data_IF_517047165893
#
_entry.id   IF_517047165893
#
_cell.length_a   1.000
_cell.length_b   1.000
_cell.length_c   1.000
_cell.angle_alpha   90.00
_cell.angle_beta   90.00
_cell.angle_gamma   90.00
#
_symmetry.space_group_name_H-M   'P 1'
#
loop_
_entity.id
_entity.type
_entity.pdbx_description
1 polymer ?
#
# COMPACT_ATOMS: atom_id res chain seq x y z
N UNK A 1 3.97 -29.26 -8.05
CA UNK A 1 4.91 -28.84 -8.03
C UNK A 1 5.31 -27.93 -7.13
N UNK A 2 6.51 -28.09 -5.97
CA UNK A 2 6.38 -27.29 -4.67
C UNK A 2 6.70 -25.72 -5.34
N UNK A 3 6.34 -24.79 -5.04
CA UNK A 3 6.23 -23.18 -4.73
C UNK A 3 7.99 -23.39 -4.61
N UNK A 4 8.43 -22.68 -5.54
CA UNK A 4 9.46 -22.30 -5.80
C UNK A 4 10.04 -21.33 -4.61
N UNK A 5 10.48 -21.51 -3.28
CA UNK A 5 10.78 -20.83 -2.46
C UNK A 5 11.85 -19.62 -2.54
N UNK A 6 11.43 -18.43 -3.36
CA UNK A 6 12.26 -16.95 -3.52
C UNK A 6 13.21 -16.66 -2.49
N UNK A 7 14.14 -16.16 -2.14
CA UNK A 7 15.02 -15.54 -1.20
C UNK A 7 15.95 -14.66 -1.60
N UNK A 8 15.05 -13.25 -0.74
CA UNK A 8 15.63 -11.62 -1.33
C UNK A 8 17.00 -12.12 -0.24
N UNK A 9 17.85 -11.47 -0.80
CA UNK A 9 18.82 -11.22 -0.20
C UNK A 9 19.67 -9.83 -0.04
N UNK A 10 20.41 -9.16 0.74
CA UNK A 10 21.17 -7.63 0.39
C UNK A 10 22.46 -7.54 1.60
N UNK A 11 23.34 -7.47 1.20
CA UNK A 11 24.46 -7.50 2.02
C UNK A 11 25.15 -5.64 2.28
N UNK A 12 25.65 -5.14 3.28
CA UNK A 12 26.67 -3.91 3.30
C UNK A 12 26.89 -4.07 2.69
N UNK A 13 28.13 -2.95 2.68
CA UNK A 13 29.00 -2.02 1.80
C UNK A 13 30.32 -2.92 2.15
N UNK A 14 30.57 -2.77 3.57
CA UNK A 14 31.35 -3.93 4.33
C UNK A 14 31.68 -5.01 4.43
N UNK A 15 30.43 -5.63 3.19
CA UNK A 15 29.86 -7.41 4.13
C UNK A 15 29.63 -7.74 5.56
N UNK A 16 29.83 -6.79 6.50
CA UNK A 16 29.92 -7.05 7.67
C UNK A 16 28.33 -7.69 8.28
N UNK A 17 27.44 -7.17 7.57
CA UNK A 17 26.00 -7.78 7.63
C UNK A 17 25.22 -8.02 6.29
N UNK A 18 24.38 -8.80 6.69
CA UNK A 18 23.49 -9.13 5.61
C UNK A 18 22.19 -9.23 5.63
N UNK A 19 21.41 -8.99 5.18
CA UNK A 19 19.62 -9.19 5.61
C UNK A 19 19.16 -10.62 4.39
N UNK A 20 18.60 -11.60 4.72
CA UNK A 20 18.01 -12.39 4.11
C UNK A 20 16.37 -12.17 4.45
N UNK A 21 15.41 -12.35 3.74
CA UNK A 21 14.10 -12.59 3.78
C UNK A 21 13.08 -13.85 2.74
N UNK A 22 12.07 -14.07 3.20
CA UNK A 22 11.75 -15.20 2.45
C UNK A 22 10.53 -14.08 1.52
N UNK A 23 10.11 -13.17 1.80
CA UNK A 23 9.70 -12.55 1.05
C UNK A 23 9.45 -10.80 0.98
N UNK A 24 9.23 -9.88 0.52
CA UNK A 24 9.13 -8.65 0.33
C UNK A 24 7.79 -7.58 0.46
N UNK A 25 6.94 -8.98 0.27
CA UNK A 25 5.30 -8.15 0.11
C UNK A 25 4.58 -8.82 1.83
N UNK A 26 4.37 -7.92 2.65
CA UNK A 26 3.57 -8.57 3.76
C UNK A 26 1.90 -7.89 3.75
N UNK A 27 0.99 -8.93 3.76
CA UNK A 27 -0.26 -8.27 3.64
C UNK A 27 -1.13 -8.18 4.94
N UNK A 28 -1.76 -7.01 5.12
CA UNK A 28 -3.13 -6.60 5.36
C UNK A 28 -3.67 -7.13 5.78
N UNK A 29 -4.45 -8.47 6.42
CA UNK A 29 -5.84 -9.07 6.52
C UNK A 29 -7.25 -8.34 7.54
N UNK A 30 -6.66 -6.47 7.88
CA UNK A 30 -7.47 -5.72 8.38
C UNK A 30 -7.24 -6.35 9.94
N UNK A 31 -7.45 -8.28 10.04
CA UNK A 31 -7.49 -7.84 11.74
C UNK A 31 -5.84 -8.24 11.93
N UNK A 32 -5.33 -8.71 11.24
CA UNK A 32 -3.79 -9.07 11.61
C UNK A 32 -2.68 -8.32 10.01
N UNK A 33 -1.68 -8.33 10.54
CA UNK A 33 -0.73 -8.23 9.61
C UNK A 33 0.35 -9.51 9.39
N UNK A 34 0.17 -10.13 8.39
CA UNK A 34 1.55 -10.89 7.68
C UNK A 34 2.69 -10.52 8.72
N UNK A 35 3.69 -10.87 9.70
CA UNK A 35 4.71 -10.62 10.41
C UNK A 35 5.89 -10.48 9.36
N UNK A 36 6.67 -9.85 9.67
CA UNK A 36 7.91 -9.55 9.27
C UNK A 36 8.92 -10.58 9.56
N UNK A 37 9.66 -11.22 9.03
CA UNK A 37 10.39 -12.55 8.99
C UNK A 37 11.47 -12.21 8.51
N UNK A 38 13.35 -12.55 9.23
CA UNK A 38 13.69 -12.53 8.48
C UNK A 38 15.07 -13.21 9.11
N UNK A 39 16.49 -13.24 8.22
CA UNK A 39 17.87 -13.49 9.22
C UNK A 39 18.75 -12.67 8.82
N UNK A 40 19.26 -11.86 9.81
CA UNK A 40 20.41 -11.17 9.85
C UNK A 40 21.83 -12.20 9.56
N UNK A 41 22.77 -12.34 8.65
CA UNK A 41 24.17 -12.66 8.74
C UNK A 41 24.72 -11.36 9.21
N UNK A 42 25.90 -12.09 10.48
CA UNK A 42 26.52 -11.19 10.65
C UNK A 42 28.35 -11.68 10.38
N UNK A 43 29.22 -11.33 10.41
CA UNK A 43 30.55 -11.51 10.06
C UNK A 43 31.52 -10.78 11.74
N UNK A 44 31.65 -11.66 12.96
CA UNK A 44 31.84 -11.52 14.02
C UNK A 44 33.48 -11.21 14.12
N UNK A 45 34.07 -10.90 13.00
CA UNK A 45 35.48 -10.39 13.17
C UNK A 45 35.52 -8.78 12.64
N UNK A 46 34.70 -8.46 11.87
CA UNK A 46 34.15 -7.05 12.11
C UNK A 46 33.45 -6.34 12.46
N UNK A 47 32.27 -7.48 13.45
CA UNK A 47 31.64 -6.76 14.45
C UNK A 47 31.91 -6.53 15.60
N UNK A 48 33.28 -7.01 16.11
CA UNK A 48 33.93 -7.14 17.16
C UNK A 48 34.00 -5.66 18.22
N UNK A 49 33.39 -6.02 19.29
CA UNK A 49 32.80 -5.16 20.28
C UNK A 49 31.93 -4.23 19.95
N UNK A 50 31.06 -4.48 19.35
CA UNK A 50 30.01 -3.72 18.86
C UNK A 50 28.17 -4.71 18.65
N UNK A 51 27.33 -3.69 18.79
CA UNK A 51 26.17 -4.79 18.47
C UNK A 51 25.29 -4.72 17.11
N UNK A 52 24.98 -5.55 16.71
CA UNK A 52 24.13 -5.77 15.47
C UNK A 52 22.65 -5.56 15.86
N UNK A 53 21.99 -4.46 15.02
CA UNK A 53 20.46 -4.13 15.28
C UNK A 53 19.76 -4.45 13.67
N UNK A 54 18.47 -4.57 14.13
CA UNK A 54 17.41 -4.50 13.04
C UNK A 54 16.37 -3.51 13.19
N UNK A 55 16.21 -3.26 12.52
CA UNK A 55 15.09 -1.90 12.21
C UNK A 55 13.83 -1.39 10.83
N UNK A 56 12.49 -2.02 11.79
CA UNK A 56 11.26 -1.94 10.81
C UNK A 56 11.09 -0.30 10.87
N UNK A 57 10.82 0.14 9.62
CA UNK A 57 10.77 1.73 9.48
C UNK A 57 9.47 1.90 8.62
N UNK A 58 8.56 2.46 8.99
CA UNK A 58 7.34 3.14 8.36
C UNK A 58 7.67 4.60 8.08
N UNK A 59 8.09 4.89 7.06
CA UNK A 59 8.25 6.45 6.73
C UNK A 59 7.29 7.29 5.49
N UNK A 60 7.03 8.65 6.13
CA UNK A 60 6.11 9.19 5.22
C UNK A 60 7.04 10.14 4.34
N UNK A 61 7.15 10.40 3.44
CA UNK A 61 7.77 11.36 2.52
C UNK A 61 6.88 12.32 1.79
N UNK A 62 7.27 14.08 1.58
CA UNK A 62 6.33 14.63 0.96
C UNK A 62 7.18 15.64 0.45
N UNK A 63 7.42 15.64 -0.97
CA UNK A 63 8.30 16.62 -1.24
C UNK A 63 9.80 16.22 -2.03
N UNK A 64 11.11 17.24 -2.21
CA UNK A 64 12.05 16.73 -2.46
C UNK A 64 13.16 16.21 -1.48
N UNK A 65 14.18 15.62 -2.03
CA UNK A 65 14.96 14.77 -1.30
C UNK A 65 16.29 16.04 -1.01
N UNK A 66 15.94 17.18 -1.49
CA UNK A 66 17.47 18.27 -1.53
C UNK A 66 16.92 19.30 -0.77
N UNK A 67 15.38 19.78 0.01
CA UNK A 67 15.07 20.32 0.40
C UNK A 67 14.36 20.47 1.86
N UNK A 68 15.63 19.26 2.50
CA UNK A 68 15.66 18.35 3.99
C UNK A 68 16.83 19.65 4.64
N UNK A 69 17.10 20.72 4.34
CA UNK A 69 18.07 21.32 4.72
C UNK A 69 17.57 22.79 5.32
N UNK A 70 16.11 23.21 4.91
CA UNK A 70 15.60 24.23 5.68
C UNK A 70 14.47 24.24 6.85
N UNK A 71 14.54 23.50 7.74
CA UNK A 71 13.48 23.37 8.78
C UNK A 71 12.40 23.10 8.31
N UNK A 72 11.98 22.63 7.59
CA UNK A 72 10.89 21.89 7.43
C UNK A 72 11.05 20.31 7.71
N UNK A 73 11.11 19.17 7.81
CA UNK A 73 11.16 17.73 8.02
C UNK A 73 9.78 17.63 7.03
N UNK A 74 10.57 17.03 5.59
CA UNK A 74 9.98 17.08 4.56
C UNK A 74 9.48 15.21 4.96
N UNK A 75 10.35 14.79 5.60
CA UNK A 75 10.03 13.25 6.09
C UNK A 75 10.32 13.04 7.51
N UNK A 76 8.75 12.07 7.76
CA UNK A 76 8.62 11.93 8.74
C UNK A 76 8.19 10.73 9.16
N UNK A 77 9.19 9.71 10.07
CA UNK A 77 8.63 8.70 10.75
C UNK A 77 7.41 8.37 11.37
N UNK A 78 6.32 7.53 10.39
CA UNK A 78 5.74 7.52 11.42
C UNK A 78 5.97 6.49 12.08
N UNK A 79 6.41 5.41 12.28
CA UNK A 79 6.83 4.05 13.01
C UNK A 79 8.42 3.57 12.74
N UNK A 80 8.75 3.54 14.04
CA UNK A 80 10.38 2.81 14.15
C UNK A 80 10.48 1.91 15.15
N UNK A 81 10.96 0.57 14.56
CA UNK A 81 11.33 0.08 16.04
C UNK A 81 12.35 -0.78 15.66
N UNK A 82 13.14 -1.24 16.94
CA UNK A 82 14.59 -1.70 16.60
C UNK A 82 14.36 -2.75 17.21
N UNK A 83 15.38 -3.88 17.46
CA UNK A 83 16.05 -5.15 17.88
C UNK A 83 17.31 -5.58 17.53
N UNK A 84 18.24 -5.43 19.00
CA UNK A 84 18.91 -6.05 19.14
C UNK A 84 19.01 -7.92 18.66
N UNK A 85 19.72 -7.83 17.18
CA UNK A 85 20.23 -9.66 17.04
C UNK A 85 21.47 -9.88 17.56
N UNK A 86 22.16 -9.09 17.65
CA UNK A 86 24.18 -9.81 18.33
C UNK A 86 24.76 -8.66 19.02
N UNK A 87 24.94 -8.73 20.28
CA UNK A 87 24.94 -10.74 20.86
C UNK A 87 23.47 -10.85 20.90
N UNK A 88 22.85 -12.37 20.55
CA UNK A 88 21.31 -12.67 21.23
C UNK A 88 20.84 -12.54 22.42
N UNK A 89 20.06 -11.84 22.43
CA UNK A 89 19.75 -11.66 23.88
C UNK A 89 18.66 -12.61 24.71
N UNK A 90 18.09 -13.55 23.53
CA UNK A 90 17.40 -14.98 23.74
C UNK A 90 18.06 -16.25 23.10
N UNK A 91 17.67 -17.16 23.30
CA UNK A 91 18.22 -18.16 22.77
C UNK A 91 17.65 -18.55 21.31
N UNK A 92 18.79 -18.83 20.44
CA UNK A 92 18.42 -18.71 18.99
C UNK A 92 16.87 -19.71 18.73
N UNK A 93 17.10 -20.47 19.30
CA UNK A 93 15.82 -21.40 18.74
C UNK A 93 14.44 -20.76 19.41
N UNK A 94 14.23 -20.14 20.35
CA UNK A 94 13.29 -19.44 20.84
C UNK A 94 12.63 -18.35 19.69
N UNK A 95 13.59 -17.75 19.19
CA UNK A 95 13.66 -16.67 18.53
C UNK A 95 13.29 -17.13 17.22
N UNK A 96 13.51 -18.12 16.39
CA UNK A 96 12.98 -18.63 15.25
C UNK A 96 11.50 -19.00 15.05
N UNK A 97 10.42 -18.23 14.27
CA UNK A 97 8.92 -18.40 14.17
C UNK A 97 8.61 -18.86 13.13
N UNK A 98 9.68 -19.25 11.98
CA UNK A 98 9.07 -19.73 10.72
C UNK A 98 10.25 -20.75 10.08
N UNK A 99 9.18 -21.77 9.37
CA UNK A 99 10.47 -22.58 8.34
C UNK A 99 11.34 -22.17 7.58
N UNK A 100 11.41 -21.52 7.20
CA UNK A 100 12.02 -20.12 5.93
C UNK A 100 13.36 -19.76 6.92
N UNK A 101 13.31 -19.20 7.95
CA UNK A 101 14.24 -19.07 8.98
C UNK A 101 14.88 -20.41 9.17
N UNK A 102 14.33 -21.20 9.65
CA UNK A 102 15.02 -22.67 10.03
C UNK A 102 16.28 -22.68 8.46
N UNK A 103 15.52 -22.98 7.69
CA UNK A 103 16.13 -23.18 6.43
C UNK A 103 17.36 -22.14 5.91
N UNK A 104 16.84 -20.85 5.85
CA UNK A 104 18.21 -20.03 6.22
C UNK A 104 19.35 -19.97 6.84
N UNK A 105 19.27 -20.46 8.21
CA UNK A 105 19.71 -20.51 9.42
C UNK A 105 20.69 -22.28 8.88
N UNK A 106 19.97 -22.85 8.70
CA UNK A 106 20.76 -24.33 8.67
C UNK A 106 21.61 -23.78 7.15
N UNK A 107 21.96 -23.24 6.24
CA UNK A 107 22.31 -22.85 5.12
C UNK A 107 23.48 -21.90 5.40
N UNK A 108 22.74 -20.46 6.22
CA UNK A 108 24.13 -19.62 6.66
C UNK A 108 25.53 -19.95 7.78
N UNK A 109 24.69 -21.00 8.74
CA UNK A 109 25.65 -21.50 9.64
C UNK A 109 25.41 -20.45 11.15
N UNK A 110 26.63 -20.80 11.87
CA UNK A 110 26.25 -20.53 13.28
C UNK A 110 26.30 -18.54 12.95
N UNK A 111 27.04 -18.17 12.48
CA UNK A 111 26.83 -16.45 12.23
C UNK A 111 25.58 -16.02 11.60
N UNK A 112 24.43 -16.78 11.42
CA UNK A 112 23.44 -16.30 11.63
C UNK A 112 22.49 -16.34 12.53
N UNK A 113 21.38 -15.25 12.74
CA UNK A 113 20.60 -14.80 13.77
C UNK A 113 19.31 -14.69 13.28
N UNK A 114 17.94 -15.06 13.67
CA UNK A 114 16.73 -14.47 13.24
C UNK A 114 16.51 -13.44 13.83
N UNK A 115 15.49 -12.85 13.08
CA UNK A 115 14.90 -11.43 13.59
C UNK A 115 13.05 -11.61 13.52
N UNK A 116 12.56 -10.72 13.40
CA UNK A 116 10.87 -10.88 13.86
C UNK A 116 10.27 -9.94 14.17
N UNK A 117 9.25 -8.99 13.58
CA UNK A 117 8.67 -7.74 13.86
C UNK A 117 6.89 -8.25 13.78
N UNK A 118 6.49 -7.37 14.65
CA UNK A 118 4.66 -7.31 14.08
C UNK A 118 4.13 -6.23 13.70
N UNK A 119 3.73 -5.59 12.69
CA UNK A 119 3.07 -4.50 12.69
C UNK A 119 2.24 -4.02 13.46
N UNK A 120 2.25 -2.66 14.25
CA UNK A 120 1.39 -2.42 15.30
C UNK A 120 -0.14 -2.22 13.97
N UNK A 121 -1.14 -1.92 14.89
CA UNK A 121 -2.13 -1.40 14.27
C UNK A 121 -2.43 0.02 13.80
N UNK A 122 -2.81 -0.09 12.61
CA UNK A 122 -3.45 1.05 12.22
C UNK A 122 -2.24 1.62 11.23
N UNK A 123 -0.94 1.38 11.09
CA UNK A 123 0.09 1.55 10.03
C UNK A 123 -0.76 1.24 8.52
N UNK A 124 -0.58 2.86 7.91
CA UNK A 124 -0.91 2.83 6.30
C UNK A 124 -0.38 2.04 5.91
N UNK A 125 -0.88 1.62 4.66
CA UNK A 125 -0.30 0.55 3.30
C UNK A 125 0.49 1.57 2.94
N UNK A 126 1.50 0.34 1.62
CA UNK A 126 2.29 0.98 1.11
C UNK A 126 2.41 1.94 -0.08
N UNK A 127 1.92 3.00 -0.09
CA UNK A 127 1.43 4.23 -1.31
C UNK A 127 2.20 5.09 -1.69
N UNK A 128 2.23 5.23 -3.13
CA UNK A 128 3.40 6.25 -3.65
C UNK A 128 2.30 7.01 -4.46
N UNK A 129 2.55 8.22 -4.86
CA UNK A 129 1.74 8.72 -5.61
C UNK A 129 2.74 9.40 -7.03
N UNK A 130 2.18 8.77 -7.99
CA UNK A 130 3.02 9.07 -9.49
C UNK A 130 3.24 10.62 -9.47
N UNK A 131 4.51 10.70 -10.06
CA UNK A 131 4.83 12.49 -9.69
C UNK A 131 4.73 13.13 -11.64
N UNK A 132 3.94 14.02 -11.24
CA UNK A 132 4.06 14.97 -12.51
C UNK A 132 5.26 15.31 -13.15
N UNK A 133 5.48 16.00 -14.11
CA UNK A 133 6.49 16.74 -14.96
C UNK A 133 6.77 17.86 -14.34
N UNK A 134 5.95 18.25 -13.71
CA UNK A 134 6.02 19.98 -13.01
C UNK A 134 6.69 19.28 -11.40
N UNK A 135 6.67 17.78 -11.26
CA UNK A 135 6.53 17.21 -9.98
C UNK A 135 7.88 16.96 -9.90
N UNK A 136 9.35 17.18 -10.84
CA UNK A 136 10.08 16.22 -10.78
C UNK A 136 11.07 16.60 -9.37
N UNK A 137 11.19 14.96 -8.58
CA UNK A 137 12.08 14.95 -7.37
C UNK A 137 10.89 15.65 -6.16
N UNK A 138 9.69 15.73 -6.29
CA UNK A 138 8.69 15.54 -5.41
C UNK A 138 8.38 14.23 -5.19
N UNK A 139 8.50 13.70 -3.87
CA UNK A 139 8.03 12.00 -3.86
C UNK A 139 7.12 12.63 -3.06
N UNK A 140 5.75 11.62 -2.58
CA UNK A 140 4.31 11.57 -1.72
C UNK A 140 4.59 10.05 -1.66
N UNK A 141 4.99 9.60 -0.29
CA UNK A 141 4.79 7.78 -0.41
C UNK A 141 4.92 7.51 0.94
N UNK A 142 4.11 6.68 1.16
CA UNK A 142 4.28 5.81 2.75
C UNK A 142 5.22 4.62 1.99
N UNK A 143 6.33 4.52 3.02
CA UNK A 143 7.86 3.30 2.71
C UNK A 143 7.91 2.82 3.56
N UNK A 144 8.16 1.46 3.85
CA UNK A 144 8.53 0.20 4.95
C UNK A 144 9.84 0.25 4.66
N UNK A 145 11.01 -0.17 5.69
CA UNK A 145 12.14 -0.44 5.39
C UNK A 145 12.57 -1.62 6.47
N UNK A 146 13.15 -2.61 6.50
CA UNK A 146 14.42 -3.43 6.63
C UNK A 146 15.48 -2.64 7.16
N UNK A 147 16.19 -2.35 8.01
CA UNK A 147 17.23 -1.45 8.10
C UNK A 147 18.47 -2.65 8.77
N UNK A 148 19.60 -3.52 9.05
CA UNK A 148 20.26 -4.19 9.36
C UNK A 148 21.22 -2.97 9.82
N UNK A 149 22.20 -2.76 10.62
CA UNK A 149 23.53 -2.19 11.23
C UNK A 149 23.92 -2.34 12.52
N UNK A 150 25.48 -2.48 12.29
CA UNK A 150 26.40 -2.37 13.44
C UNK A 150 26.63 -0.71 14.12
N UNK A 151 26.43 -1.29 15.51
CA UNK A 151 26.40 0.33 16.30
C UNK A 151 27.03 -0.10 17.84
N UNK A 152 27.57 0.94 18.40
CA UNK A 152 27.63 0.70 19.88
C UNK A 152 26.70 0.45 20.89
N UNK A 153 25.86 1.68 20.55
CA UNK A 153 24.30 1.26 21.15
C UNK A 153 23.35 1.57 20.20
N UNK A 154 22.09 1.73 20.55
CA UNK A 154 20.54 1.47 19.42
C UNK A 154 20.39 2.90 19.10
N UNK A 155 20.70 4.18 19.91
CA UNK A 155 20.67 5.45 19.63
C UNK A 155 21.93 6.18 19.09
N UNK A 156 22.85 5.06 18.67
CA UNK A 156 24.09 5.96 17.62
C UNK A 156 23.75 6.22 16.41
N UNK A 157 23.79 7.08 15.42
CA UNK A 157 23.89 6.93 14.00
C UNK A 157 24.60 6.06 13.12
N UNK A 158 24.31 5.05 13.04
CA UNK A 158 24.65 3.94 12.43
C UNK A 158 25.15 4.62 11.09
N UNK A 159 26.77 3.85 10.72
CA UNK A 159 27.68 3.94 9.77
C UNK A 159 26.44 3.90 8.47
N UNK A 160 27.22 4.58 7.48
CA UNK A 160 26.11 3.91 5.83
C UNK A 160 27.26 2.64 5.58
N UNK A 161 28.26 2.42 5.75
CA UNK A 161 29.04 1.44 5.19
C UNK A 161 28.36 -0.03 6.11
N UNK A 162 28.40 0.07 7.09
CA UNK A 162 27.70 -1.12 8.12
C UNK A 162 26.53 -1.21 8.14
N UNK A 163 25.76 -0.97 7.37
CA UNK A 163 24.56 -0.85 7.38
C UNK A 163 24.16 -1.21 5.69
N UNK A 164 22.71 -2.26 6.00
CA UNK A 164 21.81 -2.56 4.72
C UNK A 164 20.85 -2.15 4.98
N UNK A 165 19.94 -2.09 4.06
CA UNK A 165 18.37 -1.56 4.10
C UNK A 165 17.70 -2.52 2.82
N UNK A 166 16.73 -2.97 3.01
CA UNK A 166 15.65 -3.08 2.25
C UNK A 166 14.02 -2.81 1.99
N UNK A 167 13.79 -2.58 1.45
CA UNK A 167 12.61 -1.93 0.94
C UNK A 167 11.46 -3.04 0.89
N UNK A 168 10.59 -2.91 1.75
CA UNK A 168 9.14 -3.75 1.99
C UNK A 168 8.14 -3.30 1.29
N UNK A 169 7.00 -4.00 1.28
CA UNK A 169 5.66 -3.46 1.28
C UNK A 169 4.50 -4.37 2.12
N UNK A 170 3.46 -3.55 3.01
CA UNK A 170 2.63 -3.72 3.25
C UNK A 170 1.38 -3.13 2.63
N UNK A 171 0.81 -4.22 1.98
CA UNK A 171 -0.36 -4.19 1.24
C UNK A 171 -1.77 -5.07 1.54
N UNK A 172 -2.85 -4.45 0.95
CA UNK A 172 -4.29 -4.35 1.80
C UNK A 172 -4.81 -5.40 1.04
N UNK A 173 -5.24 -6.94 2.15
CA UNK A 173 -6.08 -7.46 1.15
C UNK A 173 -7.47 -7.51 1.75
N UNK A 174 -8.45 -7.44 1.43
CA UNK A 174 -9.88 -7.84 1.68
C UNK A 174 -10.44 -8.56 1.39
N UNK A 175 -10.95 -9.67 1.51
CA UNK A 175 -11.86 -11.06 1.58
C UNK A 175 -13.00 -10.22 1.03
N UNK A 176 -13.64 -11.29 -0.20
CA UNK A 176 -14.69 -10.65 -0.29
C UNK A 176 -15.55 -11.67 0.65
N UNK A 177 -16.55 -10.44 0.88
CA UNK A 177 -17.58 -11.35 2.29
C UNK A 177 -18.72 -11.93 1.68
N UNK A 178 -18.97 -11.65 0.75
CA UNK A 178 -20.37 -11.42 -0.12
C UNK A 178 -21.76 -10.99 0.66
N UNK A 179 -21.17 -9.30 1.00
CA UNK A 179 -22.23 -8.74 0.91
C UNK A 179 -23.40 -8.47 0.57
N UNK A 180 -24.09 -7.38 0.62
CA UNK A 180 -25.22 -6.80 -0.45
C UNK A 180 -24.59 -5.83 -1.51
N UNK A 181 -24.79 -6.56 -2.76
CA UNK A 181 -24.43 -5.91 -3.66
C UNK A 181 -24.64 -4.06 -3.54
N UNK A 182 -23.47 -3.15 -3.39
CA UNK A 182 -23.15 -1.79 -3.36
C UNK A 182 -24.67 -1.22 -4.30
N UNK A 183 -25.04 -0.49 -3.96
CA UNK A 183 -26.74 0.11 -4.61
C UNK A 183 -26.45 2.04 -4.57
N UNK A 184 -26.76 2.62 -5.50
CA UNK A 184 -26.99 3.89 -5.07
C UNK A 184 -28.33 4.49 -5.79
N UNK A 185 -29.07 5.30 -6.00
CA UNK A 185 -30.41 5.77 -6.53
C UNK A 185 -30.45 7.53 -6.35
N UNK A 186 -30.45 8.23 -7.01
CA UNK A 186 -30.57 9.75 -7.44
C UNK A 186 -32.01 10.14 -7.69
N UNK A 187 -32.74 11.34 -7.64
CA UNK A 187 -33.88 11.70 -8.66
C UNK A 187 -33.16 13.34 -8.90
N UNK A 188 -33.68 13.40 -10.18
CA UNK A 188 -33.12 14.62 -10.83
C UNK A 188 -34.33 15.34 -11.07
N UNK A 189 -34.85 16.46 -10.59
CA UNK A 189 -36.01 17.51 -10.73
C UNK A 189 -35.49 18.57 -11.65
N UNK A 190 -36.43 19.03 -12.25
CA UNK A 190 -36.00 20.16 -13.33
C UNK A 190 -36.77 20.94 -13.27
N UNK A 191 -36.76 22.21 -13.82
CA UNK A 191 -37.21 23.57 -13.95
C UNK A 191 -38.32 23.25 -14.92
N UNK A 192 -39.49 23.65 -14.85
CA UNK A 192 -40.60 23.52 -16.01
C UNK A 192 -40.71 21.76 -16.50
N UNK A 193 -40.21 21.00 -15.56
CA UNK A 193 -40.49 19.67 -15.66
C UNK A 193 -41.46 18.82 -14.65
N UNK A 194 -43.09 18.90 -14.58
CA UNK A 194 -43.34 18.15 -13.54
C UNK A 194 -43.16 16.94 -13.37
N UNK A 195 -42.23 16.14 -13.83
CA UNK A 195 -41.95 14.71 -12.99
C UNK A 195 -40.54 14.93 -13.45
N UNK A 196 -40.11 13.64 -12.83
CA UNK A 196 -38.49 13.95 -12.54
C UNK A 196 -38.00 12.45 -13.60
N UNK A 197 -36.26 12.80 -13.27
CA UNK A 197 -35.88 11.08 -13.60
C UNK A 197 -35.10 11.19 -13.09
N UNK A 198 -35.13 9.86 -12.74
CA UNK A 198 -34.74 8.58 -11.61
C UNK A 198 -33.65 7.83 -12.31
N UNK A 199 -32.15 7.89 -11.46
CA UNK A 199 -31.32 6.99 -12.07
C UNK A 199 -31.13 6.05 -10.86
N UNK A 200 -30.84 4.66 -10.76
CA UNK A 200 -30.10 3.92 -9.97
C UNK A 200 -29.03 3.03 -10.65
N UNK A 201 -27.59 2.88 -10.25
CA UNK A 201 -26.73 2.08 -10.27
C UNK A 201 -26.48 1.05 -8.99
N UNK A 202 -25.86 0.00 -9.88
CA UNK A 202 -25.80 -1.00 -8.85
C UNK A 202 -24.31 -1.91 -8.96
N UNK A 203 -23.57 -2.22 -8.08
CA UNK A 203 -22.39 -3.29 -8.83
C UNK A 203 -22.51 -4.32 -8.32
N UNK A 204 -21.91 -5.54 -8.56
CA UNK A 204 -22.29 -6.89 -8.45
C UNK A 204 -21.35 -7.48 -7.23
N UNK A 205 -20.16 -6.69 -6.59
CA UNK A 205 -19.90 -6.71 -5.17
C UNK A 205 -19.28 -5.64 -4.76
N UNK A 206 -18.70 -5.38 -3.51
CA UNK A 206 -18.73 -4.57 -2.62
C UNK A 206 -16.77 -4.48 -2.77
N UNK A 207 -16.25 -5.40 -2.91
CA UNK A 207 -15.20 -5.51 -3.47
C UNK A 207 -14.58 -6.33 -4.31
N UNK A 208 -13.32 -5.56 -5.41
CA UNK A 208 -12.57 -6.13 -6.35
C UNK A 208 -10.89 -6.36 -6.39
N UNK A 209 -10.57 -7.28 -7.37
CA UNK A 209 -9.42 -6.89 -7.14
C UNK A 209 -8.56 -6.60 -8.30
N UNK A 210 -7.64 -6.13 -8.31
CA UNK A 210 -6.37 -5.72 -9.50
C UNK A 210 -6.64 -6.92 -10.67
N UNK A 211 -7.71 -6.04 -11.97
CA UNK A 211 -7.52 -6.55 -12.84
C UNK A 211 -8.52 -7.78 -13.18
N UNK A 212 -9.35 -7.14 -12.13
CA UNK A 212 -10.74 -7.94 -12.24
C UNK A 212 -11.78 -6.99 -12.87
N UNK A 213 -12.68 -7.55 -13.62
CA UNK A 213 -13.80 -6.68 -14.12
C UNK A 213 -14.84 -6.11 -13.65
N UNK A 214 -15.34 -4.93 -13.44
CA UNK A 214 -16.49 -4.06 -12.88
C UNK A 214 -17.79 -4.03 -13.80
N UNK A 215 -18.80 -4.85 -13.13
CA UNK A 215 -19.91 -4.29 -13.94
C UNK A 215 -21.19 -3.90 -13.24
N UNK A 216 -21.35 -2.23 -13.92
CA UNK A 216 -21.73 -1.09 -13.21
C UNK A 216 -23.57 -1.51 -14.02
N UNK A 217 -24.52 -1.81 -13.50
CA UNK A 217 -25.68 -2.13 -14.03
C UNK A 217 -26.54 -0.57 -13.74
N UNK A 218 -27.13 0.17 -14.51
CA UNK A 218 -27.67 1.86 -14.35
C UNK A 218 -29.13 1.09 -15.18
N UNK A 219 -30.17 1.91 -14.30
CA UNK A 219 -31.28 1.95 -14.84
C UNK A 219 -31.64 3.76 -14.44
N UNK A 220 -32.34 3.39 -15.72
CA UNK A 220 -32.61 5.45 -15.41
C UNK A 220 -33.51 5.04 -16.40
N UNK A 221 -34.97 5.66 -15.67
CA UNK A 221 -36.78 6.17 -15.98
C UNK A 221 -36.88 7.82 -16.04
N UNK A 222 -36.83 8.25 -17.17
CA UNK A 222 -36.73 9.14 -17.37
C UNK A 222 -38.12 9.70 -17.84
N UNK A 223 -38.93 10.14 -16.43
CA UNK A 223 -40.68 10.74 -16.71
C UNK A 223 -40.17 11.83 -17.27
N UNK A 224 -39.17 12.73 -16.97
CA UNK A 224 -38.75 14.19 -17.20
C UNK A 224 -39.33 14.56 -18.76
N UNK A 225 -39.75 15.81 -18.99
CA UNK A 225 -39.73 16.33 -20.34
C UNK A 225 -38.15 16.94 -20.30
N UNK A 226 -36.90 16.64 -20.27
CA UNK A 226 -35.75 16.08 -21.08
C UNK A 226 -35.10 15.14 -21.19
N UNK A 227 -34.53 15.35 -22.91
CA UNK A 227 -33.52 13.88 -23.15
C UNK A 227 -32.05 13.89 -22.56
N UNK A 228 -32.04 12.99 -22.24
CA UNK A 228 -30.53 12.87 -21.80
C UNK A 228 -29.78 12.50 -22.95
N UNK A 229 -28.80 12.86 -23.34
CA UNK A 229 -27.88 12.98 -24.35
C UNK A 229 -26.63 12.39 -24.57
N UNK A 230 -25.93 12.58 -23.04
CA UNK A 230 -24.63 11.71 -23.16
C UNK A 230 -24.67 11.40 -21.48
N UNK A 231 -24.06 10.05 -21.69
CA UNK A 231 -24.25 9.03 -20.86
C UNK A 231 -22.47 8.54 -20.35
N UNK A 232 -22.24 8.84 -19.57
CA UNK A 232 -20.72 8.58 -19.17
C UNK A 232 -20.24 7.49 -17.83
N UNK A 233 -19.45 6.55 -18.00
CA UNK A 233 -19.40 5.85 -16.78
C UNK A 233 -17.76 6.22 -16.41
N UNK A 234 -17.64 6.17 -14.99
CA UNK A 234 -16.46 6.19 -14.99
C UNK A 234 -15.79 5.80 -13.55
N UNK A 235 -14.63 5.02 -13.63
CA UNK A 235 -14.55 4.61 -11.77
C UNK A 235 -13.00 5.87 -11.57
N UNK A 236 -13.46 6.43 -10.45
CA UNK A 236 -12.79 7.55 -10.07
C UNK A 236 -11.73 6.97 -8.58
N UNK A 237 -10.67 6.98 -8.73
CA UNK A 237 -9.32 6.79 -7.54
C UNK A 237 -9.77 8.22 -6.80
N UNK A 238 -10.00 8.10 -5.68
CA UNK A 238 -9.86 9.42 -4.31
C UNK A 238 -8.22 9.10 -3.45
N UNK A 239 -7.66 10.22 -3.35
CA UNK A 239 -6.20 10.18 -2.52
C UNK A 239 -6.24 11.38 -1.69
N UNK A 240 -6.73 11.28 -0.43
CA UNK A 240 -6.21 12.17 0.34
C UNK A 240 -5.13 11.50 1.38
N UNK A 241 -4.17 12.59 1.64
CA UNK A 241 -2.98 13.23 1.84
C UNK A 241 -3.35 13.68 2.96
N UNK A 242 -3.17 13.29 4.49
CA UNK A 242 -3.54 13.79 5.68
C UNK A 242 -2.64 14.66 6.88
N UNK A 243 -0.78 13.87 6.66
CA UNK A 243 0.07 14.29 7.61
C UNK A 243 -0.04 15.84 7.58
N UNK A 244 0.97 16.65 6.02
CA UNK A 244 1.16 17.39 6.64
C UNK A 244 0.26 18.54 5.62
N UNK A 245 -0.58 18.51 4.93
CA UNK A 245 -2.01 18.83 4.14
C UNK A 245 -2.99 18.01 4.35
N UNK A 246 -4.13 18.71 4.38
CA UNK A 246 -5.36 17.73 3.77
C UNK A 246 -5.51 18.11 2.72
N UNK A 247 -4.82 17.53 1.73
CA UNK A 247 -5.10 17.28 0.20
C UNK A 247 -5.73 16.39 -0.33
N UNK A 248 -7.23 16.53 -1.57
CA UNK A 248 -7.62 15.49 -1.62
C UNK A 248 -7.41 15.79 -3.36
N UNK A 249 -7.45 15.09 -4.01
CA UNK A 249 -7.24 14.02 -5.53
C UNK A 249 -7.91 13.16 -5.69
N UNK A 250 -8.84 13.62 -6.94
CA UNK A 250 -9.52 12.91 -7.81
C UNK A 250 -9.27 12.60 -8.90
N UNK A 251 -8.99 11.36 -9.19
CA UNK A 251 -8.39 11.16 -11.07
C UNK A 251 -9.13 9.94 -11.52
N UNK A 252 -9.73 10.09 -12.32
CA UNK A 252 -10.44 8.91 -12.94
C UNK A 252 -9.46 7.72 -13.29
N UNK A 253 -9.63 6.60 -13.60
CA UNK A 253 -8.87 5.65 -13.38
C UNK A 253 -9.07 4.28 -14.64
N UNK A 254 -10.61 4.79 -14.84
CA UNK A 254 -11.31 3.50 -16.36
C UNK A 254 -12.36 4.48 -16.53
N UNK A 255 -12.40 4.87 -17.75
CA UNK A 255 -13.86 5.54 -18.40
C UNK A 255 -14.53 5.31 -19.61
N UNK A 256 -15.65 5.12 -19.98
CA UNK A 256 -16.54 5.25 -20.89
C UNK A 256 -17.66 5.88 -21.31
N UNK A 257 -17.61 6.51 -22.27
CA UNK A 257 -18.58 7.32 -22.77
C UNK A 257 -19.49 6.73 -23.83
N UNK A 258 -20.56 6.60 -23.76
CA UNK A 258 -21.93 5.68 -24.07
C UNK A 258 -22.18 6.42 -25.13
N UNK A 259 -22.66 5.81 -26.30
CA UNK A 259 -23.89 6.30 -27.47
C UNK A 259 -25.33 6.28 -27.23
N UNK A 260 -25.56 5.93 -25.88
CA UNK A 260 -27.07 5.35 -25.23
C UNK A 260 -27.60 6.72 -24.95
N UNK A 261 -29.03 6.94 -25.14
CA UNK A 261 -29.15 8.20 -25.02
C UNK A 261 -30.70 7.66 -24.70
N UNK A 262 -31.29 8.55 -23.34
CA UNK A 262 -32.79 8.32 -22.64
C UNK A 262 -33.46 9.62 -22.90
N UNK A 263 -34.72 9.08 -24.30
CA UNK A 263 -35.61 10.63 -24.59
C UNK A 263 -36.26 10.64 -23.58
N UNK A 264 -37.01 11.83 -23.32
CA UNK A 264 -38.18 12.16 -22.77
C UNK A 264 -39.42 10.95 -22.66
N UNK A 265 -40.04 10.42 -21.38
CA UNK A 265 -40.93 9.30 -21.05
C UNK A 265 -40.53 7.92 -21.41
N UNK A 266 -39.39 7.59 -21.56
CA UNK A 266 -38.35 6.58 -21.52
C UNK A 266 -37.59 6.19 -20.95
N UNK A 267 -37.33 4.81 -20.64
CA UNK A 267 -36.21 4.22 -19.59
C UNK A 267 -34.98 3.41 -20.65
N UNK A 268 -33.76 2.79 -19.79
CA UNK A 268 -32.87 2.43 -19.92
C UNK A 268 -32.53 1.27 -18.96
N UNK A 269 -31.91 0.82 -18.91
CA UNK A 269 -31.41 -0.50 -18.26
C UNK A 269 -30.39 -1.58 -18.88
N UNK A 270 -29.02 -1.37 -18.57
CA UNK A 270 -28.14 -1.51 -19.56
C UNK A 270 -26.92 -1.98 -18.21
N UNK A 271 -25.78 -2.96 -18.88
CA UNK A 271 -24.76 -3.06 -17.30
C UNK A 271 -23.46 -2.76 -18.69
N UNK A 272 -22.62 -1.62 -18.08
CA UNK A 272 -21.31 -1.15 -18.21
C UNK A 272 -20.41 -1.97 -17.91
N UNK A 273 -19.06 -1.98 -18.31
CA UNK A 273 -18.11 -3.08 -17.78
C UNK A 273 -16.46 -2.62 -18.13
N UNK A 274 -15.98 -2.15 -16.66
CA UNK A 274 -14.62 -1.57 -16.62
C UNK A 274 -14.19 -2.02 -15.90
N UNK A 275 -12.67 -2.05 -16.58
CA UNK A 275 -11.52 -3.14 -15.91
C UNK A 275 -10.34 -1.68 -15.46
N UNK A 276 -10.17 -1.34 -14.13
CA UNK A 276 -9.33 0.25 -13.84
C UNK A 276 -7.95 -0.38 -13.96
N UNK A 277 -6.84 -0.65 -14.96
CA UNK A 277 -6.02 -1.36 -14.87
C UNK A 277 -4.81 -0.05 -14.73
N UNK A 278 -3.38 -0.37 -14.62
CA UNK A 278 -2.70 1.09 -14.15
C UNK A 278 -1.63 1.03 -15.59
N UNK A 279 -1.87 0.14 -16.14
CA UNK A 279 -0.90 -0.36 -17.61
C UNK A 279 -1.86 1.09 -18.71
N UNK A 280 -2.93 1.12 -18.76
CA UNK A 280 -3.63 1.95 -19.53
C UNK A 280 -3.58 3.49 -18.81
N UNK A 281 -2.87 3.79 -17.30
CA UNK A 281 -3.39 5.02 -16.86
C UNK A 281 -1.60 5.19 -16.15
N UNK A 282 -0.54 4.54 -16.74
CA UNK A 282 0.72 4.99 -16.89
C UNK A 282 1.54 5.98 -17.37
N UNK A 283 0.52 7.23 -18.30
CA UNK A 283 0.91 8.18 -18.63
C UNK A 283 0.28 9.04 -17.62
N UNK A 284 -1.01 8.93 -16.80
CA UNK A 284 -1.56 9.76 -16.32
C UNK A 284 -0.71 9.99 -14.79
N UNK A 285 -0.83 11.69 -14.17
CA UNK A 285 -0.05 11.76 -13.09
C UNK A 285 -1.12 11.78 -12.13
N UNK A 286 -0.97 11.76 -10.34
CA UNK A 286 -0.93 11.78 -9.38
C UNK A 286 -1.83 10.86 -9.19
N UNK A 287 -1.81 10.10 -9.97
CA UNK A 287 -2.53 8.58 -9.49
C UNK A 287 -1.58 7.96 -7.97
N UNK A 288 -2.34 7.34 -7.24
CA UNK A 288 -2.01 7.06 -6.36
C UNK A 288 -1.66 5.14 -6.83
N UNK A 289 -0.57 4.88 -6.11
CA UNK A 289 0.13 3.60 -6.59
C UNK A 289 0.67 2.51 -5.57
N UNK A 290 0.27 1.53 -5.49
CA UNK A 290 0.39 0.18 -4.53
C UNK A 290 2.14 0.97 -4.36
N UNK A 291 2.86 0.70 -3.02
CA UNK A 291 4.40 1.05 -3.08
C UNK A 291 5.37 0.51 -4.97
N UNK A 292 6.02 1.20 -4.64
CA UNK A 292 6.90 0.53 -5.98
C UNK A 292 8.52 -0.31 -5.71
N UNK A 293 8.84 -1.13 -5.66
CA UNK A 293 10.07 -2.23 -5.53
C UNK A 293 10.89 -2.36 -6.45
N UNK A 294 11.75 -1.72 -6.06
CA UNK A 294 13.28 -1.95 -7.44
C UNK A 294 12.90 -3.22 -8.23
N UNK A 295 12.75 -3.35 -9.67
CA UNK A 295 12.22 -3.81 -10.40
C UNK A 295 11.48 -5.10 -10.59
N UNK A 296 10.21 -4.21 -9.31
CA UNK A 296 8.82 -5.26 -10.04
C UNK A 296 7.82 -4.43 -10.22
N UNK A 297 6.63 -4.94 -10.93
CA UNK A 297 5.48 -4.22 -10.97
C UNK A 297 5.08 -3.64 -10.06
N UNK A 298 4.44 -2.52 -10.23
CA UNK A 298 3.20 -2.12 -9.10
C UNK A 298 1.73 -2.17 -9.78
N UNK A 299 0.80 -1.43 -9.16
CA UNK A 299 -0.74 -2.23 -9.36
C UNK A 299 -1.28 -0.24 -8.68
N UNK A 300 -2.59 -0.29 -9.14
CA UNK A 300 -2.96 1.19 -8.50
C UNK A 300 -3.43 0.95 -7.14
N UNK A 301 -3.31 2.04 -6.36
CA UNK A 301 -3.40 1.61 -4.63
C UNK A 301 -4.18 0.82 -4.45
N UNK A 302 -4.26 -0.09 -3.30
CA UNK A 302 -5.47 -0.39 -3.03
C UNK A 302 -6.77 0.41 -2.01
N UNK A 303 -7.34 0.25 -2.19
CA UNK A 303 -8.17 0.77 -0.44
C UNK A 303 -7.44 0.94 0.12
N UNK A 304 -7.26 1.94 1.34
CA UNK A 304 -7.08 1.70 2.58
C UNK A 304 -8.37 1.71 3.61
N UNK A 305 -8.19 0.26 4.45
CA UNK A 305 -9.21 -0.30 5.51
C UNK A 305 -8.75 0.68 6.99
N UNK A 306 -9.58 1.65 7.36
CA UNK A 306 -9.36 2.00 8.76
C UNK A 306 -10.40 1.00 9.70
N UNK A 307 -9.13 0.77 10.24
CA UNK A 307 -9.78 -0.41 11.40
C UNK A 307 -10.88 0.49 12.56
N UNK A 308 -12.08 0.91 12.50
CA UNK A 308 -12.30 1.65 13.70
C UNK A 308 -12.43 0.89 15.03
N UNK A 309 -11.04 1.77 15.73
CA UNK A 309 -10.94 1.84 16.76
C UNK A 309 -12.25 2.57 17.53
N UNK A 310 -13.19 1.43 18.02
CA UNK A 310 -14.56 1.73 18.86
C UNK A 310 -13.77 2.03 20.59
N UNK A 311 -13.33 3.69 19.89
CA UNK A 311 -12.80 3.79 21.77
C UNK A 311 -13.88 3.31 22.19
N UNK A 312 -14.73 3.32 23.25
CA UNK A 312 -15.25 2.73 24.20
C UNK A 312 -14.15 4.19 25.24
N UNK A 313 -15.29 5.24 24.34
CA UNK A 313 -14.89 6.78 25.74
C UNK A 313 -15.63 5.83 27.28
N UNK A 314 -14.97 6.16 28.33
CA UNK A 314 -15.26 5.68 29.34
C UNK A 314 -15.80 7.16 29.75
N UNK A 315 -17.24 6.97 30.02
CA UNK A 315 -17.78 7.88 30.79
C UNK A 315 -17.56 8.24 31.86
#
# INVERSE_FOLDING_TARGET
MSPKHVIYKKLSRDKSVGVYMGKRDFVDHCEFVDPVDGVVLVDPEQVKGKKVYVMLSCTFRYGRDDMDVMGMAFRRDIFLCSRQVYPPLQDKERSVHTKVQEKILRKLGDNAYPFFFEFPDNLPCSVCLQPGPTDVGKHCAVEFEVKAFCAENQDEKAQKRSSVRLAIRKIQYAPDKGGAAPSAETTCEFIMSDKPLHMRVSLEKETYYHGEEINISVDIDNSSNRNLKDLSVSVEQVTNVVLYSNDKYVKTVAYEETTDTVPSGTSLKKVYTLCPLLDDNRDRLGLALDGKLKHEDTNLASSSMCVRIIQHRHK
#
